data_IF_453201298064
#
_entry.id   IF_453201298064
#
_cell.length_a   1.000
_cell.length_b   1.000
_cell.length_c   1.000
_cell.angle_alpha   90.00
_cell.angle_beta   90.00
_cell.angle_gamma   90.00
#
_symmetry.space_group_name_H-M   'P 1'
#
loop_
_entity.id
_entity.type
_entity.pdbx_description
1 polymer ?
#
# COMPACT_ATOMS: atom_id res chain seq x y z
N UNK A 1 37.74 29.93 5.39
CA UNK A 1 36.62 29.72 4.08
C UNK A 1 36.58 28.44 4.32
N UNK A 2 36.08 27.68 4.62
CA UNK A 2 35.97 26.01 4.98
C UNK A 2 34.72 25.34 5.48
N UNK A 3 33.93 26.05 5.62
CA UNK A 3 32.53 25.13 6.26
C UNK A 3 31.00 24.94 5.01
N UNK A 4 31.63 25.63 4.11
CA UNK A 4 30.36 24.99 2.58
C UNK A 4 30.49 23.20 2.53
N UNK A 5 31.45 22.60 2.57
CA UNK A 5 31.32 21.15 2.33
C UNK A 5 30.30 20.43 2.99
N UNK A 6 30.26 20.96 4.48
CA UNK A 6 29.63 20.12 5.44
C UNK A 6 28.06 20.60 5.64
N UNK A 7 28.06 22.38 5.32
CA UNK A 7 26.53 22.44 5.05
C UNK A 7 25.55 21.92 3.68
N UNK A 8 26.61 21.76 3.11
CA UNK A 8 26.18 20.95 1.77
C UNK A 8 25.53 19.39 2.39
N UNK A 9 26.67 18.68 2.92
CA UNK A 9 26.48 17.13 3.31
C UNK A 9 25.15 17.30 4.26
N UNK A 10 24.94 18.24 5.17
CA UNK A 10 24.08 18.04 6.04
C UNK A 10 22.73 18.78 4.98
N UNK A 11 22.54 19.35 3.92
CA UNK A 11 21.01 19.87 3.24
C UNK A 11 21.12 18.57 2.10
N UNK A 12 22.71 17.51 1.61
CA UNK A 12 21.89 16.10 0.64
C UNK A 12 20.97 15.17 1.77
N UNK A 13 21.99 15.23 2.94
CA UNK A 13 21.26 13.81 3.91
C UNK A 13 19.58 14.55 4.25
N UNK A 14 19.11 15.25 4.56
CA UNK A 14 18.05 15.96 4.88
C UNK A 14 17.34 15.50 3.76
N UNK A 15 17.36 15.66 2.43
CA UNK A 15 16.78 15.33 1.22
C UNK A 15 16.76 13.83 0.59
N UNK A 16 17.49 12.88 1.46
CA UNK A 16 17.24 11.35 1.14
C UNK A 16 16.68 10.86 1.99
N UNK A 17 16.23 11.51 3.19
CA UNK A 17 15.14 10.79 4.14
C UNK A 17 13.40 11.23 3.34
N UNK A 18 13.35 12.12 2.08
CA UNK A 18 12.43 12.55 1.68
C UNK A 18 12.02 11.28 0.23
N UNK A 19 12.99 10.38 0.46
CA UNK A 19 13.24 9.61 -1.13
C UNK A 19 13.11 8.14 -0.70
N UNK A 20 12.79 7.80 0.23
CA UNK A 20 12.30 6.06 0.56
C UNK A 20 11.23 5.62 -0.60
N UNK A 21 11.11 5.31 -1.45
CA UNK A 21 10.68 3.92 -1.56
C UNK A 21 9.34 3.43 -1.64
N UNK A 22 8.69 3.93 -1.47
CA UNK A 22 7.28 2.88 -0.95
C UNK A 22 7.52 1.92 -1.44
N UNK A 23 7.33 0.46 -0.68
CA UNK A 23 7.21 -0.41 -1.11
C UNK A 23 5.95 -1.10 -0.59
N UNK A 24 4.96 -1.92 -1.21
CA UNK A 24 3.56 -2.66 -0.50
C UNK A 24 3.82 -3.96 -0.77
N UNK A 25 2.80 -4.93 -0.16
CA UNK A 25 2.48 -5.85 -0.92
C UNK A 25 1.89 -6.40 -1.90
N UNK A 26 2.17 -7.29 -2.79
CA UNK A 26 1.46 -7.69 -3.96
C UNK A 26 0.91 -9.04 -3.71
N UNK A 27 -0.57 -9.45 -3.44
CA UNK A 27 -1.30 -10.57 -3.36
C UNK A 27 -2.61 -10.14 -4.67
N UNK A 28 -2.44 -11.10 -5.23
CA UNK A 28 -3.56 -11.28 -6.52
C UNK A 28 -4.90 -11.74 -5.73
N UNK A 29 -4.68 -12.92 -5.53
CA UNK A 29 -5.81 -13.73 -4.42
C UNK A 29 -5.27 -13.77 -3.01
N UNK A 30 -5.92 -13.14 -1.78
CA UNK A 30 -6.47 -13.59 -0.26
C UNK A 30 -7.70 -14.12 -0.43
N UNK A 31 -7.54 -15.02 0.38
CA UNK A 31 -8.67 -16.04 0.92
C UNK A 31 -9.43 -15.47 2.01
N UNK A 32 -10.49 -16.02 2.50
CA UNK A 32 -11.12 -15.29 3.56
C UNK A 32 -10.23 -15.12 5.21
N UNK A 33 -9.36 -15.61 4.95
CA UNK A 33 -8.26 -15.53 6.44
C UNK A 33 -7.26 -15.11 5.89
N UNK A 34 -6.97 -14.09 4.97
CA UNK A 34 -5.94 -13.65 4.76
C UNK A 34 -4.93 -13.92 4.14
N UNK A 35 -5.05 -15.30 3.68
CA UNK A 35 -3.70 -15.60 3.38
C UNK A 35 -3.53 -15.53 2.07
N UNK A 36 -2.37 -15.37 1.18
CA UNK A 36 -2.03 -15.09 -0.06
C UNK A 36 -2.25 -16.63 -0.32
N UNK A 37 -3.03 -16.79 -1.68
CA UNK A 37 -3.01 -17.97 -2.47
C UNK A 37 -2.44 -17.94 -3.86
N UNK A 38 -2.70 -16.21 -4.55
CA UNK A 38 -1.91 -16.45 -5.53
C UNK A 38 -0.78 -14.92 -5.60
N UNK A 39 0.13 -14.55 -6.72
CA UNK A 39 0.88 -13.46 -6.62
C UNK A 39 1.47 -12.88 -5.59
N UNK A 40 1.79 -13.41 -4.48
CA UNK A 40 2.45 -12.86 -3.64
C UNK A 40 4.04 -12.19 -3.74
N UNK A 41 3.87 -11.15 -3.24
CA UNK A 41 5.19 -10.87 -3.61
C UNK A 41 4.93 -9.33 -3.57
N UNK A 42 6.25 -8.25 -3.78
CA UNK A 42 5.50 -6.74 -3.09
C UNK A 42 6.29 -5.88 -4.64
N UNK A 43 5.75 -4.55 -4.39
CA UNK A 43 6.13 -3.69 -5.58
C UNK A 43 6.45 -2.53 -4.45
N UNK A 44 7.08 -1.77 -5.42
CA UNK A 44 7.60 -0.31 -5.82
C UNK A 44 6.66 0.00 -6.13
N UNK A 45 6.07 1.70 -5.34
CA UNK A 45 4.97 2.52 -5.40
C UNK A 45 5.47 3.67 -6.45
N UNK A 46 5.16 3.82 -7.76
CA UNK A 46 5.51 4.55 -8.60
C UNK A 46 4.98 5.97 -8.07
N UNK A 47 5.03 7.00 -8.88
CA UNK A 47 4.59 8.51 -8.65
C UNK A 47 2.82 8.16 -8.68
N UNK A 48 2.31 8.89 -7.75
CA UNK A 48 0.99 8.83 -7.68
C UNK A 48 0.33 7.56 -7.04
N UNK A 49 1.34 6.07 -6.87
CA UNK A 49 0.47 5.08 -6.56
C UNK A 49 0.52 5.27 -5.07
N UNK A 50 -0.02 4.12 -4.07
CA UNK A 50 -0.32 4.19 -2.93
C UNK A 50 -0.13 2.73 -2.31
N UNK A 51 -0.13 2.54 -1.61
CA UNK A 51 -0.17 0.63 -0.98
C UNK A 51 -1.77 0.48 -0.96
N UNK A 52 -2.93 -0.05 -1.09
CA UNK A 52 -3.78 -0.47 -1.59
C UNK A 52 -3.96 -1.96 -1.20
N UNK A 53 -5.21 -2.29 0.23
CA UNK A 53 -6.20 -3.79 0.04
C UNK A 53 -7.49 -3.09 -0.52
N UNK A 54 -7.81 -4.44 -0.91
CA UNK A 54 -9.11 -4.78 -1.39
C UNK A 54 -9.95 -5.68 -0.16
N UNK A 55 -10.81 -5.54 -0.04
CA UNK A 55 -11.32 -6.69 0.37
C UNK A 55 -13.07 -6.46 -0.33
N UNK A 56 -13.29 -8.20 -1.08
CA UNK A 56 -15.01 -8.51 -1.56
C UNK A 56 -15.53 -8.78 -0.42
N UNK A 57 -16.43 -8.33 0.09
CA UNK A 57 -17.57 -8.86 1.24
C UNK A 57 -18.53 -9.04 0.52
N UNK A 58 -19.36 -10.69 1.25
CA UNK A 58 -20.76 -10.89 1.42
C UNK A 58 -21.32 -11.12 2.36
N UNK A 59 -22.48 -11.16 2.53
CA UNK A 59 -23.11 -10.59 3.84
C UNK A 59 -22.17 -10.26 5.12
N UNK A 60 -21.07 -9.62 5.21
CA UNK A 60 -20.37 -8.78 5.96
C UNK A 60 -19.32 -9.76 6.65
N UNK A 61 -19.03 -10.57 5.09
CA UNK A 61 -17.76 -12.31 5.51
C UNK A 61 -16.89 -11.90 4.26
N UNK A 62 -15.57 -11.92 4.34
CA UNK A 62 -14.26 -11.41 3.12
C UNK A 62 -15.24 -12.89 2.32
N UNK A 63 -14.90 -12.74 1.41
CA UNK A 63 -15.21 -13.60 0.55
C UNK A 63 -13.39 -14.36 -0.13
N UNK A 64 -12.88 -12.74 -0.63
CA UNK A 64 -11.30 -12.86 -1.19
C UNK A 64 -10.71 -11.14 -0.93
N UNK A 65 -9.76 -11.61 -0.95
CA UNK A 65 -9.00 -9.92 -1.43
C UNK A 65 -7.95 -9.86 -2.38
N UNK A 66 -7.36 -8.64 -2.22
CA UNK A 66 -5.86 -8.08 -3.44
C UNK A 66 -5.40 -7.20 -2.58
N UNK A 67 -4.11 -6.95 -3.09
CA UNK A 67 -2.69 -6.34 -2.35
C UNK A 67 -2.30 -6.08 -3.03
N UNK A 68 -2.04 -4.54 -3.92
CA UNK A 68 -1.35 -4.04 -4.59
C UNK A 68 -0.42 -2.49 -4.61
N UNK A 69 0.02 -2.07 -5.55
CA UNK A 69 0.53 -0.82 -5.56
C UNK A 69 -1.16 -0.13 -6.52
N UNK A 70 -1.54 0.70 -6.23
CA UNK A 70 -2.50 1.53 -7.22
C UNK A 70 -2.63 2.80 -6.98
N UNK A 71 -2.75 3.39 -8.51
CA UNK A 71 -3.24 4.89 -8.61
C UNK A 71 -4.75 5.56 -7.97
N UNK A 72 -5.06 4.69 -8.33
CA UNK A 72 -6.69 4.76 -8.16
C UNK A 72 -6.71 3.61 -6.62
N UNK A 73 -6.49 4.88 -5.47
CA UNK A 73 -6.76 4.28 -4.14
C UNK A 73 -8.11 5.53 -3.48
N UNK A 74 -9.07 5.07 -2.93
CA UNK A 74 -9.84 5.39 -1.90
C UNK A 74 -9.81 4.53 -0.51
N UNK A 75 -10.49 4.94 0.55
CA UNK A 75 -10.31 4.75 1.53
C UNK A 75 -12.02 4.60 1.86
N UNK A 76 -12.84 3.39 1.77
CA UNK A 76 -14.08 3.23 2.18
C UNK A 76 -15.10 2.26 1.58
N UNK A 77 -15.72 2.30 1.40
CA UNK A 77 -16.87 0.81 0.96
C UNK A 77 -17.72 1.48 -0.32
N UNK A 78 -17.69 0.27 -1.49
CA UNK A 78 -18.86 0.67 -2.47
C UNK A 78 -19.73 -0.90 -2.68
N UNK A 79 -20.93 -0.54 -2.34
CA UNK A 79 -21.87 -1.70 -2.40
C UNK A 79 -22.59 -1.46 -3.36
N UNK A 80 -22.73 -2.82 -3.89
CA UNK A 80 -23.51 -3.26 -5.04
C UNK A 80 -24.57 -4.65 -5.01
N UNK A 81 -25.85 -4.37 -4.79
CA UNK A 81 -26.53 -5.35 -4.20
C UNK A 81 -26.03 -6.43 -2.76
N UNK A 82 -25.86 -7.90 -3.16
CA UNK A 82 -25.39 -8.58 -2.09
C UNK A 82 -23.69 -8.43 -1.95
N UNK A 83 -23.12 -7.83 -2.69
CA UNK A 83 -21.59 -7.06 -2.82
C UNK A 83 -20.91 -6.13 -2.22
N UNK A 84 -20.14 -5.92 -1.13
CA UNK A 84 -19.87 -4.78 -0.40
C UNK A 84 -18.03 -5.02 -0.70
N UNK A 85 -17.49 -4.03 -1.69
CA UNK A 85 -16.17 -3.58 -1.71
C UNK A 85 -15.32 -2.99 -0.57
N UNK A 86 -14.68 -3.15 0.21
CA UNK A 86 -13.98 -2.02 0.94
C UNK A 86 -12.47 -1.78 0.50
N UNK A 87 -12.25 -0.80 0.33
CA UNK A 87 -10.61 -0.53 0.33
C UNK A 87 -10.26 0.21 1.26
N UNK A 88 -9.08 0.31 1.36
CA UNK A 88 -7.92 0.54 2.60
C UNK A 88 -6.94 1.02 1.72
N UNK A 89 -5.66 2.38 1.79
CA UNK A 89 -5.19 2.99 1.14
C UNK A 89 -3.83 3.81 2.28
N UNK A 90 -2.80 3.31 2.09
CA UNK A 90 -2.07 3.59 2.77
C UNK A 90 -0.49 4.24 1.59
N UNK A 91 0.12 5.29 2.44
CA UNK A 91 1.15 5.59 1.96
C UNK A 91 2.57 6.23 2.94
N UNK A 92 2.69 6.14 4.52
CA UNK A 92 3.04 6.55 5.05
C UNK A 92 4.68 5.40 5.70
N UNK A 93 4.28 4.45 5.38
CA UNK A 93 5.29 3.33 5.68
C UNK A 93 5.10 2.12 4.51
N UNK A 94 6.38 1.69 4.19
CA UNK A 94 6.18 0.43 3.43
C UNK A 94 5.53 -1.02 4.09
N UNK A 95 4.94 -1.57 3.20
CA UNK A 95 4.05 -2.80 3.44
C UNK A 95 2.84 -2.61 4.42
N UNK A 96 2.06 -1.10 4.82
CA UNK A 96 1.26 -0.50 5.24
C UNK A 96 -0.04 -1.85 4.71
N UNK A 97 -0.26 -1.95 3.55
CA UNK A 97 -1.46 -2.66 3.37
C UNK A 97 -1.37 -4.00 3.54
N UNK A 98 -0.63 -4.57 4.55
CA UNK A 98 -1.02 -5.68 5.45
C UNK A 98 -2.33 -5.49 5.64
N UNK A 99 -3.44 -6.82 5.83
CA UNK A 99 -4.44 -7.27 6.50
C UNK A 99 -4.30 -7.06 8.00
N UNK A 100 -4.94 -6.23 8.68
CA UNK A 100 -5.20 -6.80 10.13
C UNK A 100 -6.34 -7.93 10.24
N UNK A 101 -5.78 -8.93 10.57
CA UNK A 101 -6.79 -10.01 10.93
C UNK A 101 -6.93 -10.41 12.41
#
# INVERSE_FOLDING_TARGET
>A
MENHPLLLLLGVSLLVDFLEALTCFTCSRLNAEGICETGEGCCTAKPGEKCASLLLLRDGKTQFGVQRCAEICFNGVVVNNDRTIKMECCNGTSYCNSLKV
#
